data_IF_460372449582
#
_entry.id   IF_460372449582
#
_cell.length_a   1.000
_cell.length_b   1.000
_cell.length_c   1.000
_cell.angle_alpha   90.00
_cell.angle_beta   90.00
_cell.angle_gamma   90.00
#
_symmetry.space_group_name_H-M   'P 1'
#
loop_
_entity.id
_entity.type
_entity.pdbx_description
1 polymer ?
#
# COMPACT_ATOMS: atom_id res chain seq x y z
N UNK A 1 6.28 5.69 -15.06
CA UNK A 1 6.97 5.73 -14.26
C UNK A 1 6.38 6.10 -12.89
N UNK A 2 7.45 5.29 -11.68
CA UNK A 2 6.68 5.69 -10.12
C UNK A 2 7.23 6.76 -9.94
N UNK A 3 6.72 7.07 -8.59
CA UNK A 3 7.55 8.53 -8.18
C UNK A 3 6.95 8.43 -6.44
N UNK A 4 7.83 8.77 -5.63
CA UNK A 4 7.46 9.37 -4.36
C UNK A 4 6.48 10.22 -4.38
N UNK A 5 5.51 10.64 -3.66
CA UNK A 5 4.27 12.14 -3.12
C UNK A 5 5.17 12.04 -1.47
N UNK A 6 5.75 13.44 -0.91
CA UNK A 6 6.20 13.69 0.27
C UNK A 6 4.77 14.30 0.62
N UNK A 7 4.68 14.05 1.87
CA UNK A 7 3.32 14.01 3.17
C UNK A 7 2.80 15.54 2.74
N UNK A 8 3.65 16.77 2.41
CA UNK A 8 3.90 18.01 2.27
C UNK A 8 2.44 18.06 1.34
N UNK A 9 3.30 17.86 0.15
CA UNK A 9 1.61 17.37 -1.44
C UNK A 9 0.71 16.59 -0.97
N UNK A 10 0.76 15.80 -0.19
CA UNK A 10 -0.36 14.81 -0.13
C UNK A 10 -1.45 15.57 0.49
N UNK A 11 -1.03 16.53 1.33
CA UNK A 11 -1.37 17.16 2.26
C UNK A 11 -2.07 18.56 1.58
N UNK A 12 -1.52 19.00 1.03
CA UNK A 12 -1.43 20.42 -0.11
C UNK A 12 -2.88 19.58 -0.92
N UNK A 13 -2.39 18.53 -1.72
CA UNK A 13 -3.71 18.17 -3.02
C UNK A 13 -5.23 17.72 -2.16
N UNK A 14 -5.01 17.62 -0.51
CA UNK A 14 -6.35 17.39 -0.31
C UNK A 14 -6.74 18.65 0.31
N UNK A 15 -5.77 19.65 1.34
CA UNK A 15 -6.58 21.05 1.34
C UNK A 15 -7.33 21.76 -0.19
N UNK A 16 -6.51 21.38 -1.29
CA UNK A 16 -7.28 22.20 -2.34
C UNK A 16 -8.49 21.20 -3.32
N UNK A 17 -8.46 20.25 -2.29
CA UNK A 17 -9.75 19.49 -2.90
C UNK A 17 -9.09 18.57 -4.37
N UNK A 18 -7.71 18.37 -4.61
CA UNK A 18 -7.51 17.99 -5.90
C UNK A 18 -6.94 16.32 -5.44
N UNK A 19 -7.81 15.70 -4.96
CA UNK A 19 -7.90 14.70 -4.59
C UNK A 19 -8.03 13.51 -6.16
N UNK A 20 -8.09 13.91 -7.04
CA UNK A 20 -7.90 13.01 -8.22
C UNK A 20 -6.01 12.74 -8.50
N UNK A 21 -5.87 13.87 -8.35
CA UNK A 21 -3.85 14.15 -8.04
C UNK A 21 -3.83 12.77 -7.22
N UNK A 22 -4.25 12.14 -6.42
CA UNK A 22 -3.40 11.05 -5.58
C UNK A 22 -4.15 10.08 -5.98
N UNK A 23 -5.28 9.99 -7.47
CA UNK A 23 -5.68 8.33 -8.10
C UNK A 23 -4.82 7.74 -8.53
N UNK A 24 -4.85 6.28 -7.69
CA UNK A 24 -3.76 5.30 -7.76
C UNK A 24 -2.62 5.70 -7.23
N UNK A 25 -2.22 6.02 -6.01
CA UNK A 25 -1.49 6.42 -5.26
C UNK A 25 -1.31 4.90 -4.79
N UNK A 26 -0.13 4.53 -4.23
CA UNK A 26 -0.09 3.31 -3.49
C UNK A 26 0.59 4.06 -1.95
N UNK A 27 1.00 3.03 -0.51
CA UNK A 27 0.90 3.58 0.37
C UNK A 27 0.70 2.37 1.51
N UNK A 28 1.68 1.52 1.38
CA UNK A 28 2.16 0.78 2.03
C UNK A 28 2.03 0.89 3.30
N UNK A 29 2.23 0.31 4.64
CA UNK A 29 2.47 0.86 6.01
C UNK A 29 3.78 0.87 6.44
N UNK A 30 4.29 -0.53 6.13
CA UNK A 30 5.94 -0.09 6.13
C UNK A 30 6.78 -0.62 5.27
N UNK A 31 7.95 0.21 5.22
CA UNK A 31 8.74 -0.33 3.50
C UNK A 31 10.20 0.04 4.39
N UNK A 32 11.02 -1.08 3.90
CA UNK A 32 12.56 -1.25 3.77
C UNK A 32 13.14 -0.99 2.68
N UNK A 33 13.49 -0.17 2.51
CA UNK A 33 14.49 0.27 1.11
C UNK A 33 15.43 -0.79 1.02
N UNK A 34 16.14 -0.71 -0.59
CA UNK A 34 17.59 -1.33 -0.31
C UNK A 34 18.38 -0.52 -0.89
N UNK A 35 19.82 -0.24 -0.87
CA UNK A 35 20.95 0.99 -0.86
C UNK A 35 20.07 2.07 -1.36
N UNK A 36 19.26 2.59 -0.34
CA UNK A 36 18.74 4.44 -0.51
C UNK A 36 17.81 4.48 -1.20
N UNK A 37 17.56 3.35 -2.12
CA UNK A 37 16.95 3.67 -3.06
C UNK A 37 15.55 3.94 -2.80
N UNK A 38 14.09 4.75 -2.90
CA UNK A 38 13.41 5.03 -2.34
C UNK A 38 12.11 4.43 -3.03
N UNK A 39 12.27 3.71 -4.35
CA UNK A 39 11.68 3.14 -5.38
C UNK A 39 12.05 1.54 -5.52
N UNK A 40 12.99 0.76 -4.92
CA UNK A 40 13.43 -0.21 -4.25
C UNK A 40 13.15 -0.58 -2.98
N UNK A 41 12.34 -1.80 -2.70
CA UNK A 41 12.38 -2.28 -1.25
C UNK A 41 12.80 -3.35 -1.52
N UNK A 42 13.54 -3.79 -0.24
CA UNK A 42 13.77 -4.86 0.22
C UNK A 42 12.79 -6.07 0.75
N UNK A 43 11.54 -5.15 1.39
CA UNK A 43 10.64 -5.84 2.18
C UNK A 43 9.48 -4.50 2.43
N UNK A 44 8.05 -5.47 2.04
CA UNK A 44 7.20 -4.40 2.52
C UNK A 44 6.44 -5.32 3.09
N UNK A 45 6.11 -4.59 4.25
CA UNK A 45 5.03 -4.98 5.13
C UNK A 45 2.99 -3.91 5.05
N UNK A 46 2.24 -4.45 5.11
CA UNK A 46 0.91 -4.34 5.22
C UNK A 46 0.24 -5.00 6.21
N UNK A 47 -0.18 -4.24 7.26
CA UNK A 47 -0.87 -4.59 8.39
C UNK A 47 -2.20 -4.35 8.40
N UNK A 48 -2.46 -5.45 8.42
CA UNK A 48 -4.57 -6.15 8.85
C UNK A 48 -4.66 -6.03 9.72
N UNK A 49 -5.55 -6.02 10.51
CA UNK A 49 -6.74 -5.86 11.55
C UNK A 49 -8.19 -6.40 11.45
N UNK A 50 -7.89 -7.17 11.38
CA UNK A 50 -9.73 -8.00 10.60
C UNK A 50 -10.53 -7.74 11.83
N UNK A 51 -11.74 -7.68 11.93
CA UNK A 51 -12.45 -7.04 12.77
C UNK A 51 -14.51 -8.38 11.92
N UNK A 52 -14.36 -9.16 13.17
CA UNK A 52 -14.07 -9.47 14.23
C UNK A 52 -12.66 -10.33 13.83
N UNK A 53 -11.78 -10.79 15.16
CA UNK A 53 -10.52 -11.24 14.56
C UNK A 53 -10.32 -12.15 14.22
N UNK A 54 -11.62 -13.48 14.38
CA UNK A 54 -11.88 -13.94 13.47
C UNK A 54 -11.65 -14.59 12.36
N UNK A 55 -11.67 -13.08 11.39
CA UNK A 55 -11.77 -13.12 9.90
C UNK A 55 -10.08 -13.22 9.39
N UNK A 56 -10.08 -14.30 8.59
CA UNK A 56 -8.92 -13.86 8.38
C UNK A 56 -8.38 -12.85 7.34
N UNK A 57 -7.13 -12.06 7.56
CA UNK A 57 -6.29 -11.31 6.96
C UNK A 57 -6.18 -11.56 5.44
N UNK A 58 -7.47 -10.37 4.21
CA UNK A 58 -7.01 -10.82 3.27
C UNK A 58 -6.38 -9.28 2.46
N UNK A 59 -5.62 -9.74 1.47
CA UNK A 59 -5.65 -8.90 0.07
C UNK A 59 -6.63 -8.28 0.19
N UNK A 60 -6.73 -6.70 -0.13
CA UNK A 60 -7.67 -5.84 -0.92
C UNK A 60 -8.05 -6.69 -2.76
N UNK A 61 -8.62 -7.00 -3.40
CA UNK A 61 -8.71 -7.02 -4.64
C UNK A 61 -9.11 -6.04 -5.43
N UNK A 62 -8.66 -5.23 -6.25
CA UNK A 62 -9.15 -4.15 -7.06
C UNK A 62 -10.33 -4.44 -8.27
N UNK A 63 -11.34 -3.76 -8.03
CA UNK A 63 -12.18 -3.90 -8.79
C UNK A 63 -12.00 -2.93 -10.16
N UNK A 64 -13.24 -3.31 -11.16
CA UNK A 64 -13.36 -2.71 -12.79
C UNK A 64 -13.00 -0.99 -12.56
N UNK A 65 -13.80 -0.42 -11.08
CA UNK A 65 -13.31 0.99 -11.21
C UNK A 65 -12.04 1.64 -10.67
N UNK A 66 -10.72 0.74 -10.07
CA UNK A 66 -9.43 1.21 -9.64
C UNK A 66 -8.59 0.98 -10.98
N UNK A 67 -7.74 1.76 -10.71
CA UNK A 67 -6.40 1.61 -11.70
C UNK A 67 -6.02 0.84 -11.52
N UNK A 68 -5.87 -0.59 -10.86
CA UNK A 68 -5.65 -1.45 -10.41
C UNK A 68 -6.22 -3.08 -10.43
N UNK A 69 -7.70 -2.52 -11.67
CA UNK A 69 -8.53 -3.27 -11.69
C UNK A 69 -7.57 -5.07 -11.74
N UNK A 70 -8.24 -6.45 -11.41
CA UNK A 70 -7.60 -7.59 -11.51
C UNK A 70 -6.23 -7.66 -10.52
N UNK A 71 -6.05 -6.68 -9.67
CA UNK A 71 -4.67 -7.16 -9.03
C UNK A 71 -5.38 -7.14 -7.40
N UNK A 72 -4.42 -7.58 -6.85
CA UNK A 72 -4.83 -7.71 -4.98
C UNK A 72 -3.68 -6.50 -5.01
N UNK A 73 -4.19 -6.03 -3.47
CA UNK A 73 -3.07 -4.60 -2.85
C UNK A 73 -1.71 -5.43 -2.82
N UNK A 74 -1.43 -6.44 -2.71
CA UNK A 74 -0.44 -6.90 -2.33
C UNK A 74 0.64 -7.31 -3.61
N UNK A 75 -0.01 -7.46 -4.65
CA UNK A 75 0.61 -7.59 -6.11
C UNK A 75 0.77 -6.17 -6.61
N UNK A 76 0.27 -4.92 -6.62
CA UNK A 76 0.26 -3.66 -6.77
C UNK A 76 1.62 -3.13 -5.89
N UNK A 77 1.43 -3.33 -4.62
CA UNK A 77 2.89 -3.21 -3.99
C UNK A 77 4.49 -4.04 -4.36
N UNK A 78 4.41 -4.95 -4.43
CA UNK A 78 5.00 -5.67 -5.23
C UNK A 78 5.46 -5.75 -6.92
N UNK A 79 4.89 -5.01 -7.44
CA UNK A 79 4.83 -4.77 -8.91
C UNK A 79 5.59 -3.30 -9.16
N UNK A 80 5.27 -2.88 -8.07
CA UNK A 80 5.50 -1.06 -7.97
C UNK A 80 6.81 -0.67 -7.17
N UNK A 81 7.69 -1.75 -6.16
CA UNK A 81 8.71 -1.29 -5.40
C UNK A 81 9.62 -2.71 -5.79
N UNK A 82 9.32 -3.48 -6.47
CA UNK A 82 10.83 -4.93 -6.55
C UNK A 82 10.86 -5.11 -5.31
N UNK A 83 10.09 -5.92 -4.20
CA UNK A 83 10.49 -6.32 -3.02
C UNK A 83 9.85 -7.75 -1.83
N UNK A 84 9.70 -8.45 -1.26
CA UNK A 84 8.88 -9.43 -1.05
C UNK A 84 7.94 -8.80 0.12
N UNK A 85 6.61 -8.91 -0.08
CA UNK A 85 6.03 -8.41 0.46
C UNK A 85 4.83 -9.46 1.17
N UNK A 86 5.05 -8.73 2.55
CA UNK A 86 4.13 -9.54 4.06
C UNK A 86 3.05 -8.76 4.70
N UNK A 87 1.82 -9.40 4.42
CA UNK A 87 0.65 -9.13 5.45
C UNK A 87 1.26 -9.49 6.91
N UNK A 88 1.32 -8.61 7.90
CA UNK A 88 1.16 -9.35 8.81
C UNK A 88 -0.37 -8.56 9.61
N UNK A 89 -0.96 -9.75 10.40
CA UNK A 89 -1.76 -9.62 11.41
C UNK A 89 -1.73 -9.83 12.93
N UNK A 90 -1.80 -9.34 13.40
CA UNK A 90 -1.89 -9.42 15.19
C UNK A 90 -2.99 -10.76 15.74
N UNK A 91 -2.35 -11.88 15.86
CA UNK A 91 -2.84 -12.71 16.17
C UNK A 91 -3.20 -13.04 18.21
N UNK A 92 -3.77 -11.99 18.57
CA UNK A 92 -3.50 -12.00 19.64
C UNK A 92 -4.29 -13.20 20.15
N UNK A 93 -4.21 -13.27 22.02
CA UNK A 93 -4.93 -13.96 22.85
C UNK A 93 -5.98 -13.50 23.28
N UNK A 94 -7.49 -13.17 23.03
CA UNK A 94 -8.66 -12.71 23.15
C UNK A 94 -9.12 -13.25 24.49
#
# INVERSE_FOLDING_TARGET
>A
MIETISREQEQQFIKEGCTHKLRSTIKPDIVLHSDYNLLQAALIIDLKFPCPSSNDPVWRSYGKTSAYNGLTQGQVYQQALDGKVFMLTPRGFF
#
